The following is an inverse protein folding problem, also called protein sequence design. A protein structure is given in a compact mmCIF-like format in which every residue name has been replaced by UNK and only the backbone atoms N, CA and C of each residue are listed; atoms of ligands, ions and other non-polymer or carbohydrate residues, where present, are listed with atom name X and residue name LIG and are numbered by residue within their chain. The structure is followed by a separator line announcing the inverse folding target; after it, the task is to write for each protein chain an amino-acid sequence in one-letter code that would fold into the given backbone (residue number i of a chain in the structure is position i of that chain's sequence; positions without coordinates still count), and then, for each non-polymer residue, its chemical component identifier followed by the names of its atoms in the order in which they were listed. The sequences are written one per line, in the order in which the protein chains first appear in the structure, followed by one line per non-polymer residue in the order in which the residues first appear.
data_IF_196752973825
#
_entry.id   IF_196752973825
#
_cell.length_a   1.000
_cell.length_b   1.000
_cell.length_c   1.000
_cell.angle_alpha   90.00
_cell.angle_beta   90.00
_cell.angle_gamma   90.00
#
_symmetry.space_group_name_H-M   'P 1'
#
loop_
_entity.id
_entity.type
_entity.pdbx_description
1 polymer ?
#
# COMPACT_ATOMS: atom_id res chain seq x y z
N UNK A 1 13.57 38.31 -5.30
CA UNK A 1 12.72 38.62 -4.38
C UNK A 1 11.47 38.52 -4.94
N UNK A 2 11.00 37.32 -4.75
CA UNK A 2 9.22 37.05 -5.17
C UNK A 2 8.59 36.88 -4.01
N UNK A 3 8.13 37.20 -3.32
CA UNK A 3 7.07 37.35 -2.45
C UNK A 3 6.15 36.25 -2.98
N UNK A 4 5.88 35.36 -2.84
CA UNK A 4 4.81 34.20 -2.94
C UNK A 4 4.02 34.35 -1.46
N UNK A 5 3.20 34.93 -1.34
CA UNK A 5 2.20 35.12 -0.26
C UNK A 5 1.24 33.95 -0.76
N UNK A 6 1.09 33.27 -0.81
CA UNK A 6 0.55 31.55 -0.65
C UNK A 6 -0.34 31.96 0.40
N UNK A 7 -1.53 32.41 0.08
CA UNK A 7 -2.45 32.65 1.18
C UNK A 7 -2.84 31.20 1.68
N UNK A 8 -2.04 30.63 2.11
CA UNK A 8 -2.80 29.85 2.97
C UNK A 8 -3.51 30.00 4.00
N UNK A 9 -4.95 29.90 4.14
CA UNK A 9 -5.81 30.08 4.95
C UNK A 9 -5.59 29.20 6.15
N UNK A 10 -5.40 29.83 6.66
CA UNK A 10 -5.52 28.95 8.54
C UNK A 10 -6.29 28.79 8.78
N UNK A 11 -6.14 27.15 9.45
CA UNK A 11 -7.99 27.00 9.96
C UNK A 11 -7.69 27.58 11.22
N UNK A 12 -8.53 28.54 11.75
CA UNK A 12 -8.68 29.02 13.20
C UNK A 12 -9.38 27.71 14.55
N UNK A 13 -9.40 26.56 13.89
CA UNK A 13 -9.51 25.53 14.83
C UNK A 13 -8.61 25.36 15.53
N UNK A 14 -7.86 25.36 16.31
CA UNK A 14 -7.76 25.38 17.58
C UNK A 14 -7.41 26.41 18.62
N UNK A 15 -8.40 26.83 19.77
CA UNK A 15 -8.46 28.08 20.57
C UNK A 15 -7.76 27.99 21.54
N UNK A 16 -6.69 27.10 21.53
CA UNK A 16 -6.00 27.39 23.10
C UNK A 16 -4.32 27.91 22.45
N UNK A 17 -4.04 29.00 22.68
CA UNK A 17 -2.77 29.49 22.48
C UNK A 17 -1.82 29.11 23.51
N UNK A 18 -2.34 28.58 24.53
CA UNK A 18 -1.25 28.27 25.49
C UNK A 18 -1.85 26.22 26.16
N UNK A 19 -1.00 25.88 26.09
CA UNK A 19 -1.21 24.33 27.53
C UNK A 19 -0.68 23.64 28.20
N UNK A 20 -1.02 23.43 29.07
CA UNK A 20 -0.59 22.87 30.29
C UNK A 20 0.32 21.61 30.23
N UNK A 21 1.74 21.47 30.53
CA UNK A 21 2.12 20.36 31.16
C UNK A 21 1.52 19.52 32.30
N UNK A 22 1.29 18.25 32.15
CA UNK A 22 0.90 17.49 32.88
C UNK A 22 2.32 16.69 33.43
N UNK A 23 2.09 16.19 34.80
CA UNK A 23 3.50 15.44 35.42
C UNK A 23 2.71 14.14 35.28
N UNK A 24 3.12 13.41 35.43
CA UNK A 24 3.19 11.36 35.77
C UNK A 24 2.06 10.99 36.39
N UNK A 25 1.90 11.73 37.55
CA UNK A 25 0.65 11.71 38.26
C UNK A 25 -0.86 12.56 37.71
N UNK A 26 -0.62 13.06 36.38
CA UNK A 26 -2.47 13.58 35.60
C UNK A 26 -2.32 14.66 36.37
N UNK A 27 -1.12 15.28 37.53
CA UNK A 27 -1.62 16.53 37.85
C UNK A 27 -1.16 17.43 37.15
N UNK A 28 -1.37 18.92 36.97
CA UNK A 28 -0.90 20.13 36.24
C UNK A 28 0.48 20.40 37.01
N UNK A 29 1.47 20.87 36.10
CA UNK A 29 2.56 21.04 36.64
C UNK A 29 2.88 22.50 36.90
N UNK A 30 2.13 23.23 36.52
CA UNK A 30 1.55 24.60 36.85
C UNK A 30 2.59 25.50 35.26
N UNK A 31 3.46 24.15 34.52
CA UNK A 31 4.35 25.16 33.18
C UNK A 31 3.01 25.09 32.45
N UNK A 32 3.62 25.98 31.68
CA UNK A 32 2.67 26.28 30.46
C UNK A 32 3.50 26.22 28.84
N UNK A 33 3.06 25.88 28.05
CA UNK A 33 3.50 26.28 26.24
C UNK A 33 2.68 26.06 25.54
N UNK A 34 3.31 27.39 24.43
CA UNK A 34 2.93 27.71 23.53
C UNK A 34 2.17 26.94 22.67
N UNK A 35 0.95 26.82 21.94
CA UNK A 35 1.04 25.93 20.99
C UNK A 35 1.46 25.89 19.89
N UNK A 36 2.76 24.87 19.41
CA UNK A 36 3.32 25.26 18.00
C UNK A 36 2.50 25.40 16.67
N UNK A 37 3.22 25.97 16.29
CA UNK A 37 2.54 26.66 14.75
C UNK A 37 1.95 25.10 13.33
N UNK A 38 2.59 24.02 13.92
CA UNK A 38 2.09 22.86 13.00
C UNK A 38 1.10 22.51 13.12
N UNK A 39 0.34 23.02 14.61
CA UNK A 39 -1.68 22.67 14.67
C UNK A 39 -2.73 23.03 13.73
N UNK A 40 -1.68 24.66 13.53
CA UNK A 40 -2.49 25.34 13.10
C UNK A 40 -2.65 25.36 11.20
N UNK A 41 -1.64 24.40 11.20
CA UNK A 41 -1.42 23.89 9.33
C UNK A 41 -3.10 23.22 8.81
N UNK A 42 -3.34 23.18 7.98
CA UNK A 42 -4.15 22.59 7.21
C UNK A 42 -4.25 21.61 7.40
N UNK A 43 -5.39 20.55 7.50
CA UNK A 43 -5.75 19.12 7.50
C UNK A 43 -5.99 18.86 5.96
N UNK A 44 -5.06 17.76 5.25
CA UNK A 44 -5.09 17.70 3.51
C UNK A 44 -6.02 16.38 4.14
N UNK A 45 -6.72 15.65 4.41
CA UNK A 45 -7.04 14.21 3.60
C UNK A 45 -6.28 13.29 2.48
N UNK A 46 -6.47 14.11 1.65
CA UNK A 46 -6.44 13.34 0.43
C UNK A 46 -4.90 13.65 0.15
N UNK A 47 -3.75 14.44 0.50
CA UNK A 47 -2.37 14.29 0.91
C UNK A 47 -1.99 13.68 1.44
N UNK A 48 -2.21 13.34 2.98
CA UNK A 48 -1.92 12.16 3.89
C UNK A 48 -2.30 10.50 3.19
N UNK A 49 -3.90 10.43 2.82
CA UNK A 49 -4.26 8.98 2.23
C UNK A 49 -3.08 8.94 1.02
N UNK A 50 -2.77 9.58 0.49
CA UNK A 50 -1.68 9.43 -1.02
C UNK A 50 -0.51 8.92 -0.57
N UNK A 51 -0.01 9.98 0.13
CA UNK A 51 1.30 9.32 0.71
C UNK A 51 1.18 8.20 1.14
N UNK A 52 0.50 8.12 2.34
CA UNK A 52 0.12 6.33 3.17
C UNK A 52 0.63 5.49 2.18
N UNK A 53 -0.74 5.56 1.00
CA UNK A 53 -0.81 4.59 0.48
C UNK A 53 0.34 4.33 -0.81
N UNK A 54 1.26 5.41 -1.08
CA UNK A 54 2.19 5.40 -1.35
C UNK A 54 3.68 4.37 -0.52
N UNK A 55 3.83 5.13 0.69
CA UNK A 55 4.72 4.69 1.77
C UNK A 55 4.39 3.63 1.81
N UNK A 56 2.96 2.69 2.32
CA UNK A 56 2.58 1.16 2.56
C UNK A 56 3.04 0.41 1.46
N UNK A 57 3.48 0.90 -0.02
CA UNK A 57 4.05 0.22 -1.29
C UNK A 57 5.60 -0.14 -1.21
N UNK A 58 6.19 0.91 -0.51
CA UNK A 58 7.68 0.53 -0.35
C UNK A 58 8.44 -0.59 0.96
N UNK A 59 7.36 -1.04 1.85
CA UNK A 59 7.66 -2.23 2.87
C UNK A 59 7.31 -3.62 2.54
N UNK A 60 6.63 -3.65 1.04
CA UNK A 60 6.43 -4.77 0.45
C UNK A 60 7.93 -5.73 0.32
N UNK A 61 7.84 -6.85 0.18
CA UNK A 61 8.47 -7.53 -0.49
C UNK A 61 8.20 -8.16 -1.92
N UNK A 62 8.98 -8.54 -2.58
CA UNK A 62 8.88 -8.80 -3.71
C UNK A 62 8.50 -10.34 -3.67
N UNK A 63 7.67 -10.84 -4.76
CA UNK A 63 7.08 -12.26 -5.11
C UNK A 63 6.70 -12.59 -6.42
N UNK A 64 7.07 -13.81 -6.29
CA UNK A 64 7.08 -14.36 -8.14
C UNK A 64 6.96 -16.17 -7.88
N UNK A 65 5.95 -16.74 -8.88
CA UNK A 65 6.33 -17.95 -9.27
C UNK A 65 7.47 -18.70 -9.65
N UNK A 66 7.60 -19.46 -9.64
CA UNK A 66 8.77 -20.17 -10.21
C UNK A 66 8.62 -19.88 -11.64
N UNK A 67 10.06 -19.31 -12.17
CA UNK A 67 10.15 -19.47 -13.59
C UNK A 67 9.19 -20.80 -14.70
N UNK A 68 10.04 -21.83 -14.34
CA UNK A 68 10.12 -23.14 -14.81
C UNK A 68 8.32 -23.93 -14.31
N UNK A 69 7.52 -23.27 -13.27
CA UNK A 69 6.79 -23.88 -12.73
C UNK A 69 5.46 -23.92 -14.03
N UNK A 70 4.75 -25.30 -14.20
CA UNK A 70 3.96 -25.70 -15.15
C UNK A 70 4.99 -25.92 -16.52
N UNK A 71 6.35 -26.08 -16.53
CA UNK A 71 6.95 -25.96 -18.02
C UNK A 71 8.10 -27.35 -17.98
N UNK A 72 7.81 -28.22 -16.64
CA UNK A 72 8.99 -29.04 -16.52
C UNK A 72 8.09 -30.61 -16.87
N UNK A 73 7.52 -30.43 -17.92
CA UNK A 73 6.65 -31.54 -18.49
C UNK A 73 6.93 -31.65 -20.26
N UNK A 74 7.46 -32.65 -20.25
CA UNK A 74 7.18 -33.06 -21.91
C UNK A 74 5.91 -33.67 -22.34
N UNK A 75 5.20 -32.29 -22.90
CA UNK A 75 3.91 -32.30 -23.71
C UNK A 75 3.64 -31.68 -25.14
N UNK A 76 2.87 -32.67 -26.05
CA UNK A 76 2.86 -32.00 -27.62
C UNK A 76 1.05 -32.32 -27.56
N UNK A 77 0.62 -31.46 -28.45
CA UNK A 77 -0.44 -31.67 -28.67
C UNK A 77 -0.81 -32.93 -30.11
N UNK A 78 -1.84 -33.82 -29.50
CA UNK A 78 -2.15 -34.74 -30.87
C UNK A 78 -2.65 -34.11 -32.13
N UNK A 79 -3.05 -32.51 -32.49
CA UNK A 79 -3.65 -32.39 -33.60
C UNK A 79 -4.89 -32.43 -33.37
N UNK A 80 -5.81 -32.28 -34.52
CA UNK A 80 -7.19 -33.08 -34.69
C UNK A 80 -7.09 -34.64 -35.54
N UNK A 81 -8.17 -35.01 -35.27
CA UNK A 81 -8.66 -36.68 -36.08
C UNK A 81 -8.98 -37.59 -34.32
N UNK A 82 -9.15 -37.02 -33.24
CA UNK A 82 -9.35 -37.49 -32.13
C UNK A 82 -10.37 -36.96 -31.34
N UNK A 83 -11.42 -37.75 -30.65
CA UNK A 83 -12.62 -36.81 -29.47
C UNK A 83 -11.60 -36.21 -28.81
N UNK A 84 -11.10 -34.92 -29.09
CA UNK A 84 -9.88 -34.82 -27.76
C UNK A 84 -9.63 -33.52 -27.78
N UNK A 85 -9.86 -32.34 -27.08
CA UNK A 85 -9.34 -30.99 -27.52
C UNK A 85 -7.89 -30.87 -27.94
N UNK A 86 -7.44 -29.83 -28.17
CA UNK A 86 -6.30 -30.02 -29.12
C UNK A 86 -4.86 -29.26 -27.87
N UNK A 87 -5.54 -29.55 -26.81
CA UNK A 87 -4.43 -28.97 -25.36
C UNK A 87 -3.16 -29.37 -25.42
N UNK A 88 -1.70 -29.45 -25.28
CA UNK A 88 -0.43 -30.15 -24.97
C UNK A 88 -0.98 -31.39 -24.35
N UNK A 89 -0.75 -32.26 -24.38
CA UNK A 89 -0.95 -33.60 -23.51
C UNK A 89 0.87 -34.21 -23.18
N UNK A 90 0.81 -34.87 -21.86
CA UNK A 90 1.52 -35.36 -21.30
C UNK A 90 2.20 -36.56 -22.66
N UNK A 91 3.40 -36.89 -22.56
CA UNK A 91 3.88 -38.17 -23.26
C UNK A 91 3.90 -38.98 -22.29
N UNK A 92 4.10 -40.54 -23.36
CA UNK A 92 4.36 -41.60 -22.33
C UNK A 92 3.44 -42.57 -22.12
N UNK A 93 3.51 -43.12 -20.81
CA UNK A 93 2.17 -44.55 -21.18
C UNK A 93 2.54 -45.37 -19.33
N UNK A 94 1.79 -45.78 -18.95
CA UNK A 94 1.63 -46.58 -17.83
C UNK A 94 1.13 -46.13 -16.50
N UNK A 95 1.33 -44.90 -16.80
CA UNK A 95 0.95 -43.54 -15.35
C UNK A 95 -0.37 -42.95 -15.85
N UNK A 96 -1.05 -42.41 -14.54
CA UNK A 96 -2.26 -41.61 -14.70
C UNK A 96 -2.26 -40.24 -15.40
N UNK A 97 -1.11 -39.94 -15.20
CA UNK A 97 -0.34 -38.46 -16.10
C UNK A 97 -0.14 -38.62 -17.41
N UNK A 98 0.13 -39.41 -18.01
CA UNK A 98 0.49 -39.84 -19.35
C UNK A 98 -1.30 -39.81 -20.10
N UNK A 99 -0.75 -38.56 -21.23
CA UNK A 99 -2.44 -38.59 -22.02
C UNK A 99 -2.99 -37.38 -21.48
N UNK A 100 -2.85 -36.89 -20.02
CA UNK A 100 -3.70 -35.57 -19.44
C UNK A 100 -2.87 -34.51 -20.16
N UNK A 101 -3.71 -33.07 -20.06
CA UNK A 101 -3.23 -32.33 -20.36
C UNK A 101 -2.50 -30.94 -19.45
N UNK A 102 -1.53 -30.82 -20.26
CA UNK A 102 -0.11 -29.90 -20.01
C UNK A 102 0.09 -28.58 -20.61
N UNK A 103 0.81 -27.29 -19.75
CA UNK A 103 1.38 -26.34 -19.90
C UNK A 103 0.27 -25.01 -20.05
N UNK A 104 -1.42 -25.24 -20.42
CA UNK A 104 -2.08 -24.21 -20.34
C UNK A 104 -2.48 -23.99 -19.11
N UNK A 105 -3.20 -23.23 -18.88
CA UNK A 105 -3.58 -22.15 -17.75
C UNK A 105 -5.02 -22.28 -17.13
N UNK A 106 -5.60 -23.19 -17.94
CA UNK A 106 -6.58 -23.84 -17.74
C UNK A 106 -6.70 -26.09 -17.45
N UNK A 107 -5.21 -25.57 -17.57
CA UNK A 107 -4.57 -27.55 -17.14
C UNK A 107 -4.27 -27.71 -15.88
N UNK A 108 -4.76 -28.29 -15.03
CA UNK A 108 -4.49 -29.01 -13.47
C UNK A 108 -2.96 -29.36 -13.65
N UNK A 109 -2.30 -28.34 -12.84
CA UNK A 109 -0.44 -28.81 -12.77
C UNK A 109 0.06 -28.09 -14.21
N UNK A 110 -0.52 -27.33 -15.12
CA UNK A 110 -0.25 -26.12 -15.83
C UNK A 110 0.11 -24.58 -15.53
N UNK A 111 0.99 -23.78 -16.24
CA UNK A 111 1.39 -22.91 -16.39
C UNK A 111 0.27 -21.48 -16.11
N UNK A 112 0.15 -20.72 -15.10
CA UNK A 112 -0.22 -19.46 -15.23
C UNK A 112 -0.30 -18.70 -16.49
N UNK A 113 -1.38 -17.70 -16.76
CA UNK A 113 -1.43 -16.95 -17.58
C UNK A 113 -0.58 -15.54 -16.88
N UNK A 114 0.43 -15.04 -17.45
CA UNK A 114 0.85 -13.89 -16.86
C UNK A 114 1.57 -13.93 -15.41
N UNK A 115 2.68 -15.18 -15.58
CA UNK A 115 3.40 -15.29 -14.12
C UNK A 115 3.46 -14.04 -13.52
N UNK A 116 3.57 -13.79 -12.30
CA UNK A 116 4.08 -12.75 -11.23
C UNK A 116 5.61 -12.75 -11.29
N UNK A 117 6.07 -11.99 -11.73
CA UNK A 117 7.40 -11.39 -11.81
C UNK A 117 8.27 -10.30 -10.64
N UNK A 118 9.62 -10.64 -10.27
CA UNK A 118 9.93 -9.86 -9.41
C UNK A 118 10.78 -8.69 -9.95
N UNK A 119 10.20 -8.19 -11.13
CA UNK A 119 10.36 -7.08 -11.36
C UNK A 119 9.47 -5.61 -11.86
N UNK A 120 8.36 -6.30 -10.93
CA UNK A 120 7.35 -5.68 -10.96
C UNK A 120 7.47 -3.96 -10.42
N UNK A 121 6.93 -3.57 -10.44
CA UNK A 121 7.17 -1.99 -10.00
C UNK A 121 6.72 -1.74 -8.41
N UNK A 122 7.20 -2.34 -7.38
CA UNK A 122 6.94 -2.48 -5.80
C UNK A 122 6.81 -1.21 -5.33
N UNK A 123 8.50 -0.43 -5.52
CA UNK A 123 8.49 0.48 -4.65
C UNK A 123 8.08 1.85 -5.61
N UNK A 124 7.80 2.99 -4.84
CA UNK A 124 6.96 4.51 -4.87
C UNK A 124 7.82 5.65 -4.48
N UNK A 125 8.54 6.17 -5.28
CA UNK A 125 9.04 7.41 -4.95
C UNK A 125 7.97 8.55 -4.34
N UNK A 126 8.07 9.55 -3.52
CA UNK A 126 6.92 9.88 -3.11
C UNK A 126 7.96 11.68 -2.95
N UNK A 127 7.72 12.64 -3.81
CA UNK A 127 8.31 14.01 -3.15
C UNK A 127 8.63 14.23 -1.66
N UNK A 128 9.62 14.89 -1.19
CA UNK A 128 9.86 14.84 0.18
C UNK A 128 8.75 16.11 0.65
N UNK A 129 8.46 17.27 -0.32
CA UNK A 129 8.02 18.48 0.34
C UNK A 129 5.88 17.42 0.62
N UNK A 130 5.63 16.90 -0.09
CA UNK A 130 4.58 15.92 0.00
C UNK A 130 4.46 14.92 1.35
N UNK A 131 5.68 14.45 1.62
CA UNK A 131 5.88 13.45 2.63
C UNK A 131 5.80 14.74 3.72
N UNK A 132 6.31 16.17 4.07
CA UNK A 132 6.41 16.53 5.13
C UNK A 132 5.23 17.27 4.85
N UNK A 133 4.50 17.59 4.13
CA UNK A 133 3.14 18.62 3.98
C UNK A 133 2.22 17.24 4.67
N UNK A 134 2.17 16.26 4.19
CA UNK A 134 1.33 14.41 5.13
C UNK A 134 1.71 14.67 6.48
N UNK A 135 2.68 14.77 7.08
CA UNK A 135 3.15 14.77 8.34
C UNK A 135 2.71 16.47 9.07
N UNK A 136 2.90 17.05 8.88
CA UNK A 136 2.14 18.59 9.52
C UNK A 136 0.43 18.17 9.30
N UNK A 137 -0.19 17.74 8.46
CA UNK A 137 -1.24 17.38 8.22
C UNK A 137 -1.78 16.18 9.86
N UNK A 138 -0.94 15.56 9.21
CA UNK A 138 -1.33 14.32 10.40
C UNK A 138 -1.14 15.08 11.83
N UNK A 139 0.03 15.84 12.01
CA UNK A 139 -0.23 16.38 13.28
C UNK A 139 -1.25 17.85 14.04
N UNK A 140 -1.43 18.47 12.90
CA UNK A 140 -2.54 18.64 13.51
C UNK A 140 -3.82 18.75 13.28
N UNK A 141 -4.18 17.35 12.76
CA UNK A 141 -5.31 16.18 12.86
C UNK A 141 -5.25 16.04 14.16
N UNK A 142 -4.42 15.45 15.05
CA UNK A 142 -4.05 15.08 16.48
C UNK A 142 -4.69 15.74 17.75
N UNK A 143 -4.49 17.47 17.16
CA UNK A 143 -4.67 18.45 18.21
C UNK A 143 -6.16 18.36 18.47
N UNK A 144 -7.39 17.78 17.56
CA UNK A 144 -8.89 17.92 16.84
C UNK A 144 -8.88 16.72 17.78
N UNK A 145 -10.49 16.80 18.49
CA UNK A 145 -10.50 16.48 19.59
C UNK A 145 -11.56 15.15 18.93
N UNK A 146 -12.36 16.02 18.37
CA UNK A 146 -13.41 15.26 16.97
C UNK A 146 -12.64 14.27 16.18
N UNK A 147 -11.64 14.59 15.26
CA UNK A 147 -11.20 13.70 14.79
C UNK A 147 -10.53 12.75 15.44
N UNK A 148 -9.83 12.89 16.61
CA UNK A 148 -9.02 11.78 17.63
C UNK A 148 -10.05 10.42 17.74
N UNK A 149 -11.73 11.30 17.60
CA UNK A 149 -12.78 9.93 18.58
C UNK A 149 -13.45 9.65 17.22
N UNK A 150 -13.50 10.15 16.01
CA UNK A 150 -13.95 9.81 14.56
C UNK A 150 -13.00 8.27 14.65
N UNK A 151 -11.74 8.49 14.74
CA UNK A 151 -10.89 7.08 14.39
C UNK A 151 -11.24 5.88 15.06
N UNK A 152 -12.03 6.21 16.49
CA UNK A 152 -12.05 5.59 17.49
C UNK A 152 -11.84 5.42 18.44
N UNK A 153 -10.72 6.17 18.93
CA UNK A 153 -10.00 6.06 20.63
C UNK A 153 -10.39 7.19 21.55
N UNK A 154 -10.93 6.25 22.43
CA UNK A 154 -11.64 6.97 23.67
C UNK A 154 -10.49 7.73 24.34
N UNK A 155 -10.99 9.47 24.67
CA UNK A 155 -10.13 10.26 24.38
C UNK A 155 -10.96 10.65 25.99
#
# INVERSE_FOLDING_TARGET
MVSVHFWFKVSTSAARPLISVYSDKNEASGSTVSLPAVFKAPIRPDVVNFVHDQMAKNHRQPYSVNKDAGHQTSAESWGTGRAVARIPRVRGGGTHRSGQGAFGNMCRGGRMFAPTKPWRRWHRKINVNQKRYAMVSAIAATGVPALVMSKGNYV
#
